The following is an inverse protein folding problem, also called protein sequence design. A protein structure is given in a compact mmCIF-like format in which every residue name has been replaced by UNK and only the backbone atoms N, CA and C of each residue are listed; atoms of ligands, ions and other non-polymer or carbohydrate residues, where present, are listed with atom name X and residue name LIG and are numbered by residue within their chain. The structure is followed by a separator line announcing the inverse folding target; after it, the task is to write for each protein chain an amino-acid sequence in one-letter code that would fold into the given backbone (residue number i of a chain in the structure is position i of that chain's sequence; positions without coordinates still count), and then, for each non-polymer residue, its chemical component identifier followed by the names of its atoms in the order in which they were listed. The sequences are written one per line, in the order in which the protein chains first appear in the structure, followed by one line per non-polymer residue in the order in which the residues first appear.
data_IF_401268908114
#
_entry.id   IF_401268908114
#
_cell.length_a   1.000
_cell.length_b   1.000
_cell.length_c   1.000
_cell.angle_alpha   90.00
_cell.angle_beta   90.00
_cell.angle_gamma   90.00
#
_symmetry.space_group_name_H-M   'P 1'
#
loop_
_entity.id
_entity.type
_entity.pdbx_description
1 polymer ?
#
# COMPACT_ATOMS: atom_id res chain seq x y z
N UNK A 1 -21.60 3.72 -24.42
CA UNK A 1 -21.92 3.70 -22.54
C UNK A 1 -21.26 3.14 -22.06
N UNK A 2 -19.93 3.80 -21.07
CA UNK A 2 -18.97 2.99 -19.91
C UNK A 2 -19.42 3.58 -18.94
N UNK A 3 -20.29 1.97 -18.50
CA UNK A 3 -20.94 2.36 -17.08
C UNK A 3 -20.01 2.89 -15.91
N UNK A 4 -19.63 4.07 -15.50
CA UNK A 4 -19.61 4.47 -14.22
C UNK A 4 -18.87 3.33 -12.77
N UNK A 5 -17.80 2.94 -13.50
CA UNK A 5 -17.10 2.08 -12.25
C UNK A 5 -16.71 3.05 -10.94
N UNK A 6 -17.93 3.00 -10.25
CA UNK A 6 -17.13 3.54 -8.77
C UNK A 6 -15.97 2.41 -8.49
N UNK A 7 -14.64 2.54 -8.76
CA UNK A 7 -13.97 2.03 -8.95
C UNK A 7 -13.39 1.42 -7.74
N UNK A 8 -13.75 -0.07 -7.63
CA UNK A 8 -13.86 -0.43 -6.00
C UNK A 8 -12.25 -1.36 -5.49
N UNK A 9 -11.58 -0.31 -4.32
CA UNK A 9 -10.46 -0.46 -4.13
C UNK A 9 -10.36 -1.56 -2.69
N UNK A 10 -9.18 -1.76 -2.59
CA UNK A 10 -9.16 -3.18 -2.11
C UNK A 10 -7.41 -2.91 -1.43
N UNK A 11 -8.09 -2.70 -0.08
CA UNK A 11 -6.86 -2.47 0.91
C UNK A 11 -6.39 -3.78 1.98
N UNK A 12 -5.27 -4.41 1.73
CA UNK A 12 -4.21 -5.15 1.78
C UNK A 12 -3.98 -5.19 3.33
N UNK A 13 -4.49 -5.07 4.80
CA UNK A 13 -3.52 -4.30 6.39
C UNK A 13 -3.00 -6.24 6.36
N UNK A 14 -2.91 -7.60 6.63
CA UNK A 14 -2.65 -8.34 6.82
C UNK A 14 -2.34 -9.06 5.73
N UNK A 15 -1.37 -9.78 5.06
CA UNK A 15 -0.93 -10.92 4.20
C UNK A 15 0.42 -10.39 4.03
N UNK A 16 1.26 -11.34 2.96
CA UNK A 16 2.34 -11.39 2.17
C UNK A 16 2.57 -9.73 1.64
N UNK A 17 2.15 -8.93 1.17
CA UNK A 17 2.25 -7.96 0.44
C UNK A 17 1.16 -6.77 0.71
N UNK A 18 1.54 -6.44 2.19
CA UNK A 18 0.00 -5.22 3.01
C UNK A 18 0.21 -4.28 1.44
N UNK A 19 -0.89 -3.54 0.98
CA UNK A 19 -0.93 -2.44 0.02
C UNK A 19 -2.32 -2.44 -0.39
N UNK A 20 -2.16 -1.40 -1.79
CA UNK A 20 -3.48 -1.03 -1.55
C UNK A 20 -3.70 -2.09 -3.23
N UNK A 21 -4.62 -2.42 -3.82
CA UNK A 21 -4.95 -2.98 -5.06
C UNK A 21 -5.91 -2.35 -5.44
N UNK A 22 -6.21 -2.09 -6.97
CA UNK A 22 -6.92 -1.97 -7.82
C UNK A 22 -8.52 -2.98 -8.26
N UNK A 23 -7.69 -4.40 -8.04
CA UNK A 23 -8.56 -5.24 -8.56
C UNK A 23 -8.69 -6.42 -7.58
N UNK A 24 -9.60 -7.18 -7.74
CA UNK A 24 -9.77 -8.54 -6.40
C UNK A 24 -8.82 -9.40 -7.15
N UNK A 25 -8.60 -9.88 -8.02
CA UNK A 25 -7.60 -10.91 -8.87
C UNK A 25 -6.16 -10.84 -8.22
N UNK A 26 -5.48 -9.73 -8.46
CA UNK A 26 -4.25 -9.20 -7.52
C UNK A 26 -3.96 -9.49 -6.47
N UNK A 27 -5.31 -8.76 -5.39
CA UNK A 27 -5.64 -9.16 -3.98
C UNK A 27 -5.74 -10.59 -2.45
N UNK A 28 -6.73 -11.27 -4.21
CA UNK A 28 -6.99 -12.68 -3.78
C UNK A 28 -5.91 -13.63 -3.77
N UNK A 29 -4.67 -13.59 -4.41
CA UNK A 29 -3.31 -14.17 -4.68
C UNK A 29 -2.74 -13.96 -2.93
N UNK A 30 -2.84 -12.89 -2.54
CA UNK A 30 -2.12 -12.84 -1.70
C UNK A 30 -2.73 -12.49 -0.11
N UNK A 31 -4.47 -12.72 -0.73
CA UNK A 31 -5.37 -13.27 0.75
C UNK A 31 -5.13 -15.12 0.73
N UNK A 32 -5.24 -15.84 -0.19
CA UNK A 32 -5.65 -16.97 0.09
C UNK A 32 -5.05 -17.88 0.23
N UNK A 33 -3.50 -17.59 -0.15
CA UNK A 33 -1.75 -18.21 0.40
C UNK A 33 -1.95 -18.18 2.00
N UNK A 34 -2.26 -16.93 2.63
CA UNK A 34 -1.99 -16.00 3.80
C UNK A 34 -3.38 -16.79 4.97
N UNK A 35 -2.95 -17.14 6.30
CA UNK A 35 -3.79 -18.20 6.56
C UNK A 35 -3.81 -16.23 7.98
N UNK A 36 -5.11 -15.75 8.45
CA UNK A 36 -5.54 -15.20 9.14
C UNK A 36 -5.16 -13.20 7.87
N UNK A 37 -4.95 -13.18 6.88
CA UNK A 37 -4.86 -12.12 6.31
C UNK A 37 -6.55 -11.31 6.38
N UNK A 38 -6.17 -9.73 6.60
CA UNK A 38 -6.99 -8.81 6.92
C UNK A 38 -6.91 -8.02 5.87
N UNK A 39 -8.07 -8.01 4.97
CA UNK A 39 -8.56 -6.95 3.90
C UNK A 39 -9.82 -6.35 3.94
N UNK A 40 -9.54 -5.28 3.52
CA UNK A 40 -11.26 -4.25 3.14
C UNK A 40 -11.26 -4.02 2.03
N UNK A 41 -12.50 -3.54 1.45
CA UNK A 41 -12.93 -3.03 0.38
C UNK A 41 -13.09 -1.85 0.93
N UNK A 42 -13.00 -0.17 0.06
CA UNK A 42 -13.40 0.76 -0.10
C UNK A 42 -13.74 1.08 -1.30
N UNK A 43 -14.24 2.64 -1.49
CA UNK A 43 -14.67 3.24 -2.62
C UNK A 43 -14.25 4.07 -3.08
N UNK A 44 -13.42 4.51 -2.57
CA UNK A 44 -11.41 5.64 -3.18
C UNK A 44 -10.87 5.46 -2.74
N UNK A 45 -9.56 5.61 -3.24
CA UNK A 45 -8.50 5.41 -3.09
C UNK A 45 -7.49 6.27 -2.04
N UNK A 46 -8.43 7.30 -1.38
CA UNK A 46 -8.23 8.38 -0.16
C UNK A 46 -8.46 7.41 0.91
N UNK A 47 -9.30 7.35 1.00
CA UNK A 47 -10.26 6.36 1.97
C UNK A 47 -9.05 4.97 2.63
N UNK A 48 -9.03 4.09 1.17
CA UNK A 48 -8.39 3.20 1.24
C UNK A 48 -6.59 3.08 2.07
N UNK A 49 -5.82 4.36 1.22
CA UNK A 49 -4.50 4.98 1.86
C UNK A 49 -4.36 5.54 3.78
N UNK A 50 -5.30 6.35 3.71
CA UNK A 50 -6.11 6.64 5.33
C UNK A 50 -6.02 5.56 6.06
N UNK A 51 -6.88 4.23 5.86
CA UNK A 51 -6.67 3.16 6.42
C UNK A 51 -5.78 2.50 6.66
N UNK A 52 -4.81 1.87 5.76
CA UNK A 52 -3.70 1.73 5.46
C UNK A 52 -2.47 2.53 6.25
N UNK A 53 -2.40 4.06 6.17
CA UNK A 53 -1.87 4.55 6.74
C UNK A 53 -1.98 4.73 8.33
N UNK A 54 -3.02 4.45 8.75
CA UNK A 54 -3.63 4.23 10.29
C UNK A 54 -2.85 2.76 10.15
N UNK A 55 -3.25 1.82 10.14
CA UNK A 55 -2.69 0.57 10.53
C UNK A 55 -2.05 0.52 10.60
N UNK A 56 -0.69 0.92 9.59
CA UNK A 56 0.54 1.00 9.32
C UNK A 56 0.85 1.90 10.97
N UNK A 57 0.10 2.93 11.46
CA UNK A 57 1.17 4.09 12.24
C UNK A 57 0.86 3.18 13.47
N UNK A 58 -0.50 2.34 13.45
CA UNK A 58 -0.71 1.55 14.67
C UNK A 58 0.56 0.28 15.05
N UNK A 59 0.91 -0.08 13.79
CA UNK A 59 2.20 -0.98 14.12
C UNK A 59 3.30 -0.85 14.42
N UNK A 60 3.37 0.99 13.92
CA UNK A 60 4.72 1.70 13.84
C UNK A 60 5.70 1.60 15.19
N UNK A 61 5.31 0.86 15.90
CA UNK A 61 6.58 0.93 17.06
C UNK A 61 7.88 0.21 16.32
N UNK A 62 7.66 -0.37 15.23
CA UNK A 62 8.80 -0.86 14.74
C UNK A 62 8.81 -0.41 13.26
N UNK A 63 10.04 0.37 13.16
CA UNK A 63 10.81 1.58 11.53
C UNK A 63 10.11 1.90 10.30
N UNK A 64 10.50 3.29 10.66
CA UNK A 64 9.86 3.91 8.81
C UNK A 64 11.21 3.22 8.13
N UNK A 65 10.86 3.00 7.05
CA UNK A 65 11.51 2.39 5.90
C UNK A 65 11.39 3.84 4.49
N UNK A 66 12.76 4.79 5.03
CA UNK A 66 12.87 5.97 3.82
C UNK A 66 13.98 4.95 2.84
N UNK A 67 13.26 4.64 2.00
CA UNK A 67 14.08 4.06 0.56
C UNK A 67 13.91 5.10 -0.37
N UNK A 68 15.48 5.83 -0.50
CA UNK A 68 15.67 7.01 -1.90
C UNK A 68 16.19 8.15 -1.04
N UNK A 69 17.34 7.99 -0.86
CA UNK A 69 18.50 9.22 -1.04
C UNK A 69 19.19 8.78 -1.58
N UNK A 70 18.74 8.93 -3.35
CA UNK A 70 20.17 8.46 -4.46
C UNK A 70 21.33 9.82 -3.54
N UNK A 71 22.40 9.10 -3.12
CA UNK A 71 23.61 10.15 -2.98
C UNK A 71 24.43 10.09 -4.69
N UNK A 72 23.43 11.46 -4.88
CA UNK A 72 24.05 12.34 -5.75
C UNK A 72 24.20 13.46 -5.84
N UNK A 73 24.73 14.25 -4.42
CA UNK A 73 25.36 15.34 -3.72
C UNK A 73 26.49 14.86 -3.19
N UNK A 74 27.55 14.67 -3.93
CA UNK A 74 29.30 14.80 -3.90
C UNK A 74 30.09 14.67 -5.41
N UNK A 75 29.89 15.68 -6.12
CA UNK A 75 31.21 16.26 -6.76
C UNK A 75 30.79 17.73 -6.83
N UNK A 76 30.67 18.42 -6.12
CA UNK A 76 31.55 20.08 -6.02
C UNK A 76 32.35 20.22 -5.67
N UNK A 77 33.83 19.59 -6.90
CA UNK A 77 35.13 19.88 -6.26
C UNK A 77 35.69 20.72 -6.86
N UNK A 78 35.74 22.08 -6.87
CA UNK A 78 36.62 23.61 -7.47
C UNK A 78 37.67 23.01 -8.35
N UNK A 79 38.19 23.10 -9.05
CA UNK A 79 40.19 23.09 -9.69
C UNK A 79 40.07 23.92 -10.94
#
# INVERSE_FOLDING_TARGET
MAKGARGKVYVLFVGRHPGIYQTWAECGVEVLRYPRAIYQCMDTMEEAEHALAEFLALKSCTEPKPEAIPTSLIVREEA
#
